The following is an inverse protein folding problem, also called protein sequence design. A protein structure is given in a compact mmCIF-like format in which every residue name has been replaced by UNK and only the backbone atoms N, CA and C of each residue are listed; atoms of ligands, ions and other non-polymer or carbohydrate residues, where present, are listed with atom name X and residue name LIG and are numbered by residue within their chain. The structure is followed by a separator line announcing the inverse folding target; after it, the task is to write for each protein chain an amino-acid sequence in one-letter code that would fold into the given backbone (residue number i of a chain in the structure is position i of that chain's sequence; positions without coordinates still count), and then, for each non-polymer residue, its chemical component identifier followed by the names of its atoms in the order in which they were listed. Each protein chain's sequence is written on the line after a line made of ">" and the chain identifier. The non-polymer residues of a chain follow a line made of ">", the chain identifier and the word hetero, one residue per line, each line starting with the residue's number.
data_IF_921074311120
#
_entry.id   IF_921074311120
#
_cell.length_a   1.000
_cell.length_b   1.000
_cell.length_c   1.000
_cell.angle_alpha   90.00
_cell.angle_beta   90.00
_cell.angle_gamma   90.00
#
_symmetry.space_group_name_H-M   'P 1'
#
loop_
_entity.id
_entity.type
_entity.pdbx_description
1 polymer ?
#
# COMPACT_ATOMS: atom_id res chain seq x y z
N UNK A 1 14.02 -20.79 -1.62
CA UNK A 1 13.63 -19.28 -1.69
C UNK A 1 12.21 -19.13 -0.80
N UNK A 2 12.49 -18.23 -0.32
CA UNK A 2 11.76 -17.82 1.03
C UNK A 2 10.43 -16.30 0.16
N UNK A 3 9.68 -16.50 0.31
CA UNK A 3 8.35 -15.30 -0.19
C UNK A 3 9.46 -13.87 -0.53
N UNK A 4 9.90 -13.74 0.53
CA UNK A 4 10.80 -12.42 0.44
C UNK A 4 12.04 -12.28 -0.64
N UNK A 5 12.52 -13.58 -1.28
CA UNK A 5 13.38 -13.44 -2.59
C UNK A 5 12.53 -13.30 -4.11
N UNK A 6 11.33 -13.50 -4.21
CA UNK A 6 10.34 -12.83 -5.14
C UNK A 6 10.21 -11.34 -5.00
N UNK A 7 10.07 -10.97 -3.95
CA UNK A 7 9.77 -9.59 -4.12
C UNK A 7 11.24 -8.25 -4.48
N UNK A 8 10.12 -7.56 -4.93
CA UNK A 8 11.10 -6.01 -5.96
C UNK A 8 11.52 -5.67 -4.98
N UNK A 9 12.87 -5.29 -4.84
CA UNK A 9 14.04 -4.56 -3.68
C UNK A 9 14.09 -3.43 -4.25
N UNK A 10 13.70 -1.89 -3.74
CA UNK A 10 14.04 -0.60 -4.55
C UNK A 10 14.40 0.26 -3.16
N UNK A 11 15.05 1.61 -3.95
CA UNK A 11 15.51 2.89 -2.94
C UNK A 11 13.96 3.15 -2.99
N UNK A 12 14.14 3.93 -1.92
CA UNK A 12 12.64 4.29 -1.41
C UNK A 12 12.59 5.46 -1.64
N UNK A 13 13.43 6.30 -1.64
CA UNK A 13 14.04 7.90 -2.29
C UNK A 13 13.97 8.25 -3.72
N UNK A 14 14.72 7.31 -4.53
CA UNK A 14 14.29 7.34 -6.13
C UNK A 14 12.82 7.20 -6.22
N UNK A 15 12.18 6.65 -5.66
CA UNK A 15 10.30 6.21 -5.82
C UNK A 15 10.08 7.33 -5.21
N UNK A 16 10.18 8.33 -4.31
CA UNK A 16 9.06 9.16 -3.58
C UNK A 16 9.83 10.63 -5.03
N UNK A 17 11.16 10.13 -5.26
CA UNK A 17 11.11 11.64 -5.96
C UNK A 17 10.93 11.56 -7.46
N UNK A 18 9.87 10.28 -8.06
CA UNK A 18 9.82 9.88 -9.18
C UNK A 18 8.88 10.93 -9.88
N UNK A 19 8.94 11.64 -10.87
CA UNK A 19 8.00 12.64 -11.63
C UNK A 19 5.88 12.48 -11.60
N UNK A 20 6.35 11.11 -11.51
CA UNK A 20 4.41 10.80 -11.69
C UNK A 20 4.04 10.80 -10.33
N UNK A 21 4.98 10.68 -8.81
CA UNK A 21 4.23 10.42 -7.78
C UNK A 21 4.03 11.88 -7.45
N UNK A 22 2.71 11.82 -6.97
CA UNK A 22 1.79 13.11 -6.60
C UNK A 22 1.56 13.11 -5.10
N UNK A 23 1.78 11.76 -4.44
CA UNK A 23 1.59 12.19 -2.91
C UNK A 23 2.75 10.92 -2.40
N UNK A 24 3.21 11.35 -0.90
CA UNK A 24 3.56 10.36 -0.50
C UNK A 24 3.51 10.32 1.27
N UNK A 25 3.30 9.15 1.90
CA UNK A 25 2.57 8.94 2.88
C UNK A 25 3.56 8.12 3.79
N UNK A 26 4.58 8.88 4.32
CA UNK A 26 4.57 7.47 5.63
C UNK A 26 3.81 6.99 6.37
N UNK A 27 3.67 5.64 6.52
CA UNK A 27 2.64 5.00 7.41
C UNK A 27 3.64 3.83 7.95
N UNK A 28 2.63 3.00 8.61
CA UNK A 28 2.41 2.03 8.96
C UNK A 28 1.53 0.94 8.27
N UNK A 29 2.02 -0.29 7.75
CA UNK A 29 1.04 -0.90 7.02
C UNK A 29 0.48 -1.97 8.02
N UNK A 30 -0.79 -2.25 8.42
CA UNK A 30 -1.61 -2.96 9.98
C UNK A 30 -1.84 -4.23 9.23
N UNK A 31 -1.34 -5.44 9.28
CA UNK A 31 -1.76 -7.16 9.06
C UNK A 31 -2.89 -7.26 9.94
N UNK A 32 -3.54 -8.14 9.81
CA UNK A 32 -4.31 -8.89 10.67
C UNK A 32 -4.41 -9.47 12.02
N UNK A 33 -3.15 -9.63 11.84
CA UNK A 33 -2.19 -10.12 13.14
C UNK A 33 -1.44 -9.05 14.65
N UNK A 34 -2.07 -7.72 14.01
CA UNK A 34 -2.00 -6.83 14.46
C UNK A 34 -0.37 -6.06 14.48
N UNK A 35 0.27 -7.08 13.31
CA UNK A 35 1.60 -6.31 13.16
C UNK A 35 1.60 -5.24 12.12
N UNK A 36 2.39 -4.26 12.51
CA UNK A 36 2.72 -3.29 12.31
C UNK A 36 4.07 -3.26 10.89
N UNK A 37 4.33 -2.33 9.94
CA UNK A 37 5.08 -2.56 9.37
C UNK A 37 5.61 -1.20 8.61
N UNK A 38 6.85 -0.36 9.29
CA UNK A 38 7.26 1.12 8.28
C UNK A 38 6.54 1.03 7.15
N UNK A 39 6.38 1.60 6.31
CA UNK A 39 5.98 1.88 4.99
C UNK A 39 5.84 3.20 4.86
N UNK A 40 5.86 3.06 3.17
CA UNK A 40 5.61 4.44 2.34
C UNK A 40 4.42 4.16 1.02
N UNK A 41 3.42 4.67 1.59
CA UNK A 41 2.48 5.04 1.06
C UNK A 41 2.56 6.02 -0.45
N UNK A 42 3.07 5.59 -1.72
CA UNK A 42 2.70 6.53 -3.04
C UNK A 42 1.87 6.23 -3.74
N UNK A 43 1.37 7.65 -3.77
CA UNK A 43 -0.07 7.82 -4.91
C UNK A 43 0.65 8.29 -6.25
N UNK A 44 0.07 8.14 -7.49
CA UNK A 44 0.40 8.09 -8.91
C UNK A 44 -0.66 8.72 -9.08
N UNK A 45 -0.63 9.30 -10.75
CA UNK A 45 -2.35 9.19 -11.75
C UNK A 45 -2.82 8.51 -11.06
N UNK A 46 -2.61 7.53 -11.39
CA UNK A 46 -3.50 6.18 -11.88
C UNK A 46 -3.33 4.47 -10.42
N UNK A 47 -2.34 4.94 -9.82
CA UNK A 47 -1.65 3.41 -9.36
C UNK A 47 -1.62 4.17 -7.90
N UNK A 48 -1.78 3.28 -6.66
CA UNK A 48 -1.40 3.65 -5.66
C UNK A 48 -0.50 2.57 -4.96
N UNK A 49 1.02 2.75 -4.60
CA UNK A 49 1.94 1.81 -3.97
C UNK A 49 2.39 1.84 -2.56
N UNK A 50 2.42 0.68 -1.91
CA UNK A 50 2.79 0.56 -0.46
C UNK A 50 4.13 -0.01 -0.76
N UNK A 51 4.97 0.62 -0.60
CA UNK A 51 5.92 0.22 -0.39
C UNK A 51 6.57 -0.02 1.28
N UNK A 52 7.34 -1.05 1.68
CA UNK A 52 7.54 -1.74 3.00
C UNK A 52 9.12 -1.56 3.02
N UNK A 53 9.69 -0.88 4.13
CA UNK A 53 10.82 -0.78 4.17
C UNK A 53 11.28 -2.44 4.90
N UNK A 54 12.28 -2.69 4.59
CA UNK A 54 13.40 -3.35 4.96
C UNK A 54 14.48 -3.52 6.08
N UNK A 55 13.96 -3.96 7.55
CA UNK A 55 14.63 -3.47 8.90
C UNK A 55 16.22 -3.74 8.67
N UNK A 56 16.77 -4.68 7.73
CA UNK A 56 18.43 -4.57 7.92
C UNK A 56 19.12 -4.37 6.41
N UNK A 57 18.29 -3.26 6.06
CA UNK A 57 18.45 -2.65 4.45
C UNK A 57 18.20 -0.97 4.49
N UNK A 58 18.86 0.27 5.29
CA UNK A 58 18.58 1.29 5.26
C UNK A 58 17.99 1.91 3.96
N UNK A 59 17.17 2.46 3.88
CA UNK A 59 16.76 2.81 2.56
C UNK A 59 16.40 2.37 1.69
N UNK A 60 15.85 1.16 2.17
CA UNK A 60 15.55 -0.10 0.73
C UNK A 60 14.23 -0.73 1.10
N UNK A 61 13.16 -0.54 0.17
CA UNK A 61 12.09 -1.34 0.70
C UNK A 61 11.45 -2.10 -0.24
N UNK A 62 10.46 -3.55 -0.05
CA UNK A 62 9.82 -4.31 -1.12
C UNK A 62 8.66 -3.26 -1.51
N UNK A 63 8.68 -3.38 -2.62
CA UNK A 63 6.82 -3.39 -3.60
C UNK A 63 6.41 -3.89 -2.61
N UNK A 64 5.30 -3.60 -1.87
CA UNK A 64 4.80 -4.78 -1.24
C UNK A 64 3.21 -4.49 -1.82
N UNK A 65 2.65 -3.75 -2.70
CA UNK A 65 1.20 -3.81 -3.43
C UNK A 65 1.68 -2.50 -4.07
N UNK A 66 0.81 -2.98 -5.38
CA UNK A 66 0.34 -2.13 -6.36
C UNK A 66 -0.98 -2.00 -6.86
N UNK A 67 -1.59 -1.57 -6.59
CA UNK A 67 -3.34 -1.44 -6.77
C UNK A 67 -3.74 -0.02 -7.41
N UNK A 68 -4.35 -0.14 -8.81
CA UNK A 68 -4.72 0.46 -9.78
C UNK A 68 -5.82 1.16 -8.87
N UNK A 69 -6.11 2.76 -9.03
CA UNK A 69 -6.83 3.79 -8.11
C UNK A 69 -8.32 3.44 -8.60
N UNK A 70 -8.53 3.14 -10.02
CA UNK A 70 -9.78 2.67 -10.26
C UNK A 70 -10.44 1.33 -9.59
N UNK A 71 -9.72 0.41 -8.99
CA UNK A 71 -10.12 -0.75 -8.30
C UNK A 71 -10.44 -0.54 -6.61
N UNK A 72 -10.37 0.59 -6.40
CA UNK A 72 -10.75 0.95 -4.70
C UNK A 72 -12.13 1.33 -5.13
N UNK A 73 -12.78 0.25 -4.03
CA UNK A 73 -14.26 0.27 -4.06
C UNK A 73 -14.70 1.22 -2.91
N UNK A 74 -13.96 0.81 -1.44
CA UNK A 74 -14.26 1.70 -0.83
C UNK A 74 -13.16 2.01 0.19
N UNK A 75 -13.23 2.83 0.70
CA UNK A 75 -12.12 3.74 2.07
C UNK A 75 -12.97 4.12 2.86
N UNK A 76 -12.87 3.19 4.57
CA UNK A 76 -12.89 3.68 5.62
C UNK A 76 -11.78 4.04 6.61
N UNK A 77 -12.36 4.35 7.91
CA UNK A 77 -11.86 4.62 9.06
C UNK A 77 -12.17 4.05 10.23
N UNK A 78 -11.90 3.37 11.26
CA UNK A 78 -12.63 3.23 12.82
C UNK A 78 -12.57 4.69 13.40
N UNK A 79 -13.61 4.83 14.27
CA UNK A 79 -13.94 5.90 14.32
C UNK A 79 -13.05 6.38 16.16
N UNK A 80 -12.92 5.18 16.54
CA UNK A 80 -11.75 5.34 17.38
C UNK A 80 -10.61 5.19 17.07
N UNK A 81 -10.04 5.39 15.77
CA UNK A 81 -8.43 4.93 15.46
C UNK A 81 -8.67 5.52 13.81
N UNK A 82 -9.36 7.13 13.94
CA UNK A 82 -9.41 7.44 12.35
C UNK A 82 -7.99 7.97 11.52
N UNK A 83 -6.66 7.41 12.27
CA UNK A 83 -5.76 6.94 11.76
C UNK A 83 -5.58 5.65 11.28
N UNK A 84 -6.47 4.43 11.33
CA UNK A 84 -6.22 3.50 10.48
C UNK A 84 -7.46 3.42 9.48
N UNK A 85 -6.89 3.73 8.66
CA UNK A 85 -7.30 3.32 7.23
C UNK A 85 -7.26 2.65 6.51
N UNK A 86 -8.60 1.82 5.96
CA UNK A 86 -8.65 0.35 5.39
C UNK A 86 -9.08 0.88 3.66
N UNK A 87 -8.19 0.40 3.09
CA UNK A 87 -8.59 0.46 1.32
C UNK A 87 -9.16 -1.23 0.58
N UNK A 88 -10.56 -0.57 0.28
CA UNK A 88 -10.70 -2.40 -0.08
C UNK A 88 -10.71 -1.80 -1.62
N UNK A 89 -10.11 -2.98 -2.30
CA UNK A 89 -10.07 -2.91 -4.44
C UNK A 89 -10.55 -4.31 -4.38
N UNK A 90 -11.27 -3.82 -5.95
CA UNK A 90 -12.12 -5.42 -6.30
C UNK A 90 -12.65 -4.12 -7.85
N UNK A 91 -13.60 -4.97 -7.97
CA UNK A 91 -14.66 -4.65 -9.23
C UNK A 91 -15.85 -4.44 -8.66
N UNK A 92 -16.44 -3.49 -8.98
CA UNK A 92 -17.78 -2.56 -9.27
C UNK A 92 -18.61 -2.72 -10.16
N UNK A 93 -19.55 -3.27 -10.47
CA UNK A 93 -20.69 -3.66 -11.37
C UNK A 93 -22.15 -3.13 -11.28
N UNK A 94 -23.36 -3.51 -11.86
CA UNK A 94 -24.72 -3.16 -11.46
C UNK A 94 -25.00 -4.22 -10.62
N UNK A 95 -24.19 -5.22 -10.37
CA UNK A 95 -24.78 -6.54 -9.16
C UNK A 95 -24.13 -6.17 -8.01
N UNK A 96 -23.30 -5.29 -7.61
CA UNK A 96 -22.35 -4.80 -6.54
C UNK A 96 -21.17 -4.72 -6.59
N UNK A 97 -20.56 -4.98 -5.75
CA UNK A 97 -18.94 -5.02 -5.38
C UNK A 97 -18.64 -6.16 -4.71
N UNK A 98 -17.33 -6.79 -5.43
CA UNK A 98 -16.55 -7.49 -5.43
C UNK A 98 -15.22 -6.91 -4.60
N UNK A 99 -14.77 -7.31 -3.59
CA UNK A 99 -13.68 -7.42 -2.84
C UNK A 99 -12.71 -8.58 -3.37
N UNK A 100 -12.06 -8.15 -4.05
CA UNK A 100 -10.42 -8.84 -4.27
C UNK A 100 -9.04 -8.76 -3.13
N UNK A 101 -9.09 -7.60 -2.41
CA UNK A 101 -7.97 -7.04 -1.98
C UNK A 101 -8.35 -6.18 -0.63
N UNK A 102 -7.95 -5.98 0.36
CA UNK A 102 -7.99 -5.55 1.55
C UNK A 102 -6.46 -5.61 2.05
N UNK A 103 -6.26 -3.98 2.01
CA UNK A 103 -5.33 -3.01 3.48
C UNK A 103 -5.19 -1.99 3.96
N UNK A 104 -4.53 -2.67 5.07
CA UNK A 104 -4.86 -1.48 5.87
C UNK A 104 -3.18 -1.05 6.49
#
# INVERSE_FOLDING_TARGET
>A
MSDDDRKEVVNIQTWINKPDVKYNFPCNEVKENGHMFPSHLLVTATHMYCLREIPSRKGLAYIQSRQALNSVVKITSKKKHPELITFKYGNSNTSGIEILAVER
#
